data_IF_529014079398
#
_entry.id   IF_529014079398
#
_cell.length_a   1.000
_cell.length_b   1.000
_cell.length_c   1.000
_cell.angle_alpha   90.00
_cell.angle_beta   90.00
_cell.angle_gamma   90.00
#
_symmetry.space_group_name_H-M   'P 1'
#
loop_
_entity.id
_entity.type
_entity.pdbx_description
1 polymer ?
#
# COMPACT_ATOMS: atom_id res chain seq x y z
N UNK A 1 -9.93 -25.31 15.35
CA UNK A 1 -10.42 -24.28 14.16
C UNK A 1 -10.00 -22.71 14.28
N UNK A 2 -11.44 -21.73 15.03
CA UNK A 2 -10.95 -20.72 15.03
C UNK A 2 -10.00 -19.96 15.40
N UNK A 3 -9.42 -20.41 16.62
CA UNK A 3 -7.93 -20.07 17.41
C UNK A 3 -6.34 -19.52 16.57
N UNK A 4 -6.85 -20.88 15.42
CA UNK A 4 -5.72 -20.98 14.33
C UNK A 4 -5.83 -19.99 13.48
N UNK A 5 -6.81 -19.66 13.03
CA UNK A 5 -7.43 -18.85 11.97
C UNK A 5 -7.52 -17.36 12.25
N UNK A 6 -7.65 -17.08 13.97
CA UNK A 6 -7.45 -15.67 14.92
C UNK A 6 -5.86 -15.80 14.89
N UNK A 7 -5.43 -16.64 14.88
CA UNK A 7 -3.51 -15.94 15.13
C UNK A 7 -2.73 -15.93 13.54
N UNK A 8 -3.46 -16.70 12.71
CA UNK A 8 -2.87 -16.54 11.14
C UNK A 8 -3.19 -15.07 10.90
N UNK A 9 -4.42 -14.53 11.08
CA UNK A 9 -5.33 -13.45 10.96
C UNK A 9 -4.12 -11.96 11.81
N UNK A 10 -3.84 -12.23 12.80
CA UNK A 10 -3.34 -11.44 14.06
C UNK A 10 -1.82 -11.17 13.68
N UNK A 11 -1.20 -12.57 13.22
CA UNK A 11 0.16 -11.92 12.57
C UNK A 11 -0.14 -11.85 10.87
N UNK A 12 -0.73 -11.91 10.05
CA UNK A 12 -1.01 -11.44 8.68
C UNK A 12 -0.96 -9.22 9.21
N UNK A 13 -1.80 -9.22 9.63
CA UNK A 13 -2.30 -8.00 10.51
C UNK A 13 -0.70 -7.22 10.68
N UNK A 14 -0.08 -7.98 12.01
CA UNK A 14 0.58 -7.14 12.29
C UNK A 14 2.37 -7.56 10.91
N UNK A 15 2.12 -8.53 10.16
CA UNK A 15 3.45 -8.14 9.32
C UNK A 15 2.48 -7.20 8.40
N UNK A 16 2.04 -7.01 7.98
CA UNK A 16 1.41 -5.97 6.81
C UNK A 16 1.31 -4.23 8.01
N UNK A 17 1.26 -4.31 8.69
CA UNK A 17 1.48 -3.33 9.58
C UNK A 17 2.86 -2.92 9.78
N UNK A 18 4.00 -3.87 9.85
CA UNK A 18 5.63 -3.63 9.77
C UNK A 18 5.42 -2.99 7.99
N UNK A 19 4.96 -3.87 7.20
CA UNK A 19 5.69 -3.23 5.73
C UNK A 19 5.10 -1.79 5.66
N UNK A 20 3.59 -1.78 5.98
CA UNK A 20 3.31 -0.43 5.51
C UNK A 20 3.89 0.70 6.55
N UNK A 21 4.11 0.57 7.95
CA UNK A 21 5.30 1.37 8.23
C UNK A 21 6.50 1.61 7.29
N UNK A 22 7.20 0.13 6.73
CA UNK A 22 8.41 0.25 6.16
C UNK A 22 8.32 1.47 4.39
N UNK A 23 7.02 1.41 4.25
CA UNK A 23 6.32 2.65 3.10
C UNK A 23 6.76 3.63 3.93
N UNK A 24 6.47 4.60 4.83
CA UNK A 24 6.85 5.44 5.39
C UNK A 24 8.11 5.90 5.41
N UNK A 25 9.05 5.28 6.08
CA UNK A 25 10.31 5.21 5.70
C UNK A 25 10.91 5.43 4.18
N UNK A 26 10.18 4.38 3.48
CA UNK A 26 10.88 4.48 2.24
C UNK A 26 10.40 5.74 1.85
N UNK A 27 9.25 6.34 1.75
CA UNK A 27 9.17 7.77 1.45
C UNK A 27 9.75 8.99 2.01
N UNK A 28 9.98 9.23 3.36
CA UNK A 28 10.93 9.77 3.75
C UNK A 28 12.18 10.05 2.95
N UNK A 29 12.57 8.69 3.09
CA UNK A 29 14.33 8.26 2.64
C UNK A 29 14.13 9.16 1.44
N UNK A 30 13.44 8.49 0.20
CA UNK A 30 13.21 9.17 -0.79
C UNK A 30 13.33 10.35 -1.10
N UNK A 31 12.90 11.09 -0.24
CA UNK A 31 12.52 12.74 -0.24
C UNK A 31 14.34 13.26 0.08
N UNK A 32 14.91 12.83 1.37
CA UNK A 32 15.95 13.30 2.25
C UNK A 32 17.04 12.69 1.40
N UNK A 33 17.20 11.87 0.50
CA UNK A 33 18.27 11.42 -0.38
C UNK A 33 17.91 11.48 -1.96
N UNK A 34 17.05 12.05 -2.51
CA UNK A 34 16.84 12.22 -3.90
C UNK A 34 16.68 11.22 -4.57
N UNK A 35 15.81 10.22 -4.61
CA UNK A 35 15.17 8.91 -5.23
C UNK A 35 15.18 7.79 -4.63
N UNK A 36 15.43 6.74 -5.25
CA UNK A 36 15.21 5.44 -5.25
C UNK A 36 16.12 4.89 -4.24
N UNK A 37 15.71 4.41 -3.01
CA UNK A 37 16.84 4.03 -1.88
C UNK A 37 17.14 2.36 -2.13
N UNK A 38 18.38 2.31 -1.71
CA UNK A 38 18.58 0.76 -1.75
C UNK A 38 17.92 -0.24 -1.04
N UNK A 39 16.98 0.20 -0.23
CA UNK A 39 16.08 -0.80 0.64
C UNK A 39 14.82 -0.57 0.26
N UNK A 40 14.26 0.03 -0.56
CA UNK A 40 13.08 0.17 -0.19
C UNK A 40 12.53 0.29 -1.89
N UNK A 41 13.29 0.77 -2.78
CA UNK A 41 13.20 1.49 -4.21
C UNK A 41 12.95 2.50 -4.28
N UNK A 42 11.90 3.01 -5.42
CA UNK A 42 11.69 3.98 -5.91
C UNK A 42 9.70 3.68 -4.96
N UNK A 43 9.57 4.33 -3.79
CA UNK A 43 7.78 3.86 -3.42
C UNK A 43 7.64 5.26 -3.93
N UNK A 44 7.38 6.84 -4.07
CA UNK A 44 6.76 7.60 -4.76
C UNK A 44 6.74 7.35 -6.21
N UNK A 45 7.14 6.83 -6.81
CA UNK A 45 6.76 6.60 -8.32
C UNK A 45 6.23 5.66 -8.75
N UNK A 46 6.86 4.44 -7.89
CA UNK A 46 5.26 3.20 -7.57
C UNK A 46 3.86 3.52 -7.47
N UNK A 47 3.64 4.68 -6.48
CA UNK A 47 2.55 4.87 -5.98
C UNK A 47 2.06 5.76 -7.40
N UNK A 48 2.38 6.97 -7.84
CA UNK A 48 2.45 7.52 -8.49
C UNK A 48 2.04 6.68 -10.02
N UNK A 49 2.59 5.80 -10.15
CA UNK A 49 2.20 4.65 -11.21
C UNK A 49 0.64 4.10 -11.23
N UNK A 50 0.62 3.62 -10.04
CA UNK A 50 -1.07 3.27 -9.82
C UNK A 50 -2.13 4.22 -9.98
N UNK A 51 -1.36 6.16 -9.13
CA UNK A 51 -2.86 6.43 -9.21
C UNK A 51 -2.62 7.25 -11.25
N UNK A 52 -1.71 7.55 -11.81
CA UNK A 52 -1.60 7.43 -13.38
C UNK A 52 -2.55 6.31 -14.01
N UNK A 53 -2.26 5.15 -13.65
CA UNK A 53 -3.23 3.79 -13.64
C UNK A 53 -4.46 4.15 -14.00
N UNK A 54 -4.49 4.40 -12.59
CA UNK A 54 -6.27 4.27 -11.91
C UNK A 54 -6.92 5.92 -12.53
N UNK A 55 -6.34 6.80 -13.21
CA UNK A 55 -6.39 8.31 -13.95
C UNK A 55 -6.89 8.43 -15.24
N UNK A 56 -5.76 6.99 -15.75
CA UNK A 56 -6.04 6.75 -16.94
C UNK A 56 -7.26 5.96 -17.55
N UNK A 57 -7.94 5.05 -17.26
CA UNK A 57 -9.00 3.99 -16.60
C UNK A 57 -10.16 5.00 -16.87
N UNK A 58 -10.15 6.41 -15.85
CA UNK A 58 -11.79 7.52 -16.29
C UNK A 58 -12.11 7.01 -15.19
N UNK A 59 -14.08 6.36 -15.43
CA UNK A 59 -14.79 6.16 -14.74
C UNK A 59 -14.67 4.98 -14.05
N UNK A 60 -14.03 3.69 -14.89
CA UNK A 60 -13.97 2.46 -14.35
C UNK A 60 -12.68 2.23 -13.54
N UNK A 61 -11.35 3.35 -13.54
CA UNK A 61 -10.83 3.39 -12.43
C UNK A 61 -11.19 3.68 -10.98
N UNK A 62 -12.13 5.11 -11.27
CA UNK A 62 -12.83 5.40 -10.55
C UNK A 62 -13.64 4.40 -9.67
N UNK A 63 -14.65 3.48 -10.38
CA UNK A 63 -15.41 2.20 -9.51
C UNK A 63 -13.99 1.27 -9.07
N UNK A 64 -13.04 0.59 -9.66
CA UNK A 64 -12.03 0.29 -8.87
C UNK A 64 -11.39 0.52 -7.66
N UNK A 65 -11.38 1.53 -7.52
CA UNK A 65 -11.21 2.76 -6.20
C UNK A 65 -12.19 2.61 -5.49
N UNK A 66 -13.16 2.65 -5.55
CA UNK A 66 -14.25 2.26 -4.46
C UNK A 66 -14.70 0.74 -3.75
N UNK A 67 -14.35 -0.17 -4.78
CA UNK A 67 -14.51 -1.27 -4.47
C UNK A 67 -13.11 -2.22 -3.54
N UNK A 68 -11.75 -1.12 -4.08
CA UNK A 68 -10.55 -1.20 -3.33
C UNK A 68 -10.96 -0.72 -1.83
N UNK A 69 -11.42 0.92 -1.57
CA UNK A 69 -11.97 1.09 -0.23
C UNK A 69 -12.92 0.27 0.52
N UNK A 70 -14.14 -0.48 0.02
CA UNK A 70 -15.03 -0.88 0.38
C UNK A 70 -14.51 -2.23 1.09
N UNK A 71 -13.66 -2.91 0.62
CA UNK A 71 -13.08 -4.36 0.82
C UNK A 71 -11.85 -4.00 1.81
N UNK A 72 -11.27 -2.92 1.78
CA UNK A 72 -10.87 -2.46 2.87
C UNK A 72 -10.83 -2.19 4.05
N UNK A 73 -12.49 -1.64 4.52
CA UNK A 73 -13.05 -1.03 5.11
C UNK A 73 -12.49 0.06 5.14
N UNK A 74 -11.76 0.99 4.59
CA UNK A 74 -10.98 3.01 4.38
C UNK A 74 -12.63 3.26 4.68
N UNK A 75 -12.96 4.17 5.58
CA UNK A 75 -13.79 4.78 5.88
C UNK A 75 -13.87 6.31 5.19
#
# INVERSE_FOLDING_TARGET
MDSIMKTVNDFVKGLTGVLVSVIGLGIVASIVFGGSTFFVGDVIDTIMGYVAMLGENGLAGLVVLFIIMSVLNLK
#
